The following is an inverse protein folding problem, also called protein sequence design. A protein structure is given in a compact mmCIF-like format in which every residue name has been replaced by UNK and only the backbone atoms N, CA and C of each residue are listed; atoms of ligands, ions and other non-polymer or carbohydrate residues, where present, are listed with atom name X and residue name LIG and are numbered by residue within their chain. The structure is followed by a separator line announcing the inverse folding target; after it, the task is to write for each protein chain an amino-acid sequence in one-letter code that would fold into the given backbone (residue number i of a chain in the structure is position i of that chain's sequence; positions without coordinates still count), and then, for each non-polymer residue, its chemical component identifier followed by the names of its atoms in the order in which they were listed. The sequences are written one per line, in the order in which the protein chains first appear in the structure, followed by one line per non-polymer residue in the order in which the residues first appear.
data_IF_318508844802
#
_entry.id   IF_318508844802
#
_cell.length_a   1.000
_cell.length_b   1.000
_cell.length_c   1.000
_cell.angle_alpha   90.00
_cell.angle_beta   90.00
_cell.angle_gamma   90.00
#
_symmetry.space_group_name_H-M   'P 1'
#
loop_
_entity.id
_entity.type
_entity.pdbx_description
1 polymer ?
#
# COMPACT_ATOMS: atom_id res chain seq x y z
N UNK A 1 -7.23 18.55 7.17
CA UNK A 1 -7.45 18.36 5.28
C UNK A 1 -5.44 18.92 5.61
N UNK A 2 -4.46 18.66 4.87
CA UNK A 2 -3.34 19.01 5.05
C UNK A 2 -3.09 19.70 3.62
N UNK A 3 -4.14 20.60 2.46
CA UNK A 3 -3.99 21.27 1.54
C UNK A 3 -2.84 22.03 1.51
N UNK A 4 -1.97 22.12 0.70
CA UNK A 4 -1.08 23.68 0.95
C UNK A 4 -1.58 24.77 0.68
N UNK A 5 -0.91 26.39 1.40
CA UNK A 5 -1.54 27.00 1.24
C UNK A 5 -1.32 28.28 0.10
N UNK A 6 -2.02 28.95 -0.88
CA UNK A 6 -1.16 29.63 -1.55
C UNK A 6 -1.68 31.21 -1.66
N UNK A 7 -1.07 31.84 -1.84
CA UNK A 7 -1.07 33.44 -1.95
C UNK A 7 -1.33 33.93 -3.20
N UNK A 8 -1.61 33.33 -3.87
CA UNK A 8 -2.19 33.49 -5.47
C UNK A 8 -3.84 33.55 -5.14
N UNK A 9 -5.17 34.58 -5.58
CA UNK A 9 -6.55 34.01 -5.01
C UNK A 9 -6.75 33.32 -5.90
N UNK A 10 -6.83 33.34 -7.45
CA UNK A 10 -7.32 31.93 -8.09
C UNK A 10 -6.91 30.95 -7.75
N UNK A 11 -5.12 30.00 -7.21
CA UNK A 11 -5.33 29.02 -6.02
C UNK A 11 -5.61 28.62 -5.40
N UNK A 12 -6.08 29.96 -4.42
CA UNK A 12 -6.95 29.90 -3.29
C UNK A 12 -8.41 29.57 -3.54
N UNK A 13 -9.15 29.71 -4.73
CA UNK A 13 -10.19 29.36 -5.02
C UNK A 13 -10.30 27.83 -5.70
N UNK A 14 -9.23 27.73 -6.14
CA UNK A 14 -8.93 26.06 -6.69
C UNK A 14 -8.86 24.63 -5.50
N UNK A 15 -8.24 25.46 -4.52
CA UNK A 15 -8.25 24.61 -3.00
C UNK A 15 -9.30 24.60 -2.29
N UNK A 16 -9.76 25.91 -2.33
CA UNK A 16 -11.55 25.90 -1.71
C UNK A 16 -12.40 24.71 -2.49
N UNK A 17 -12.36 25.61 -3.82
CA UNK A 17 -13.47 23.91 -4.37
C UNK A 17 -13.01 22.44 -4.55
N UNK A 18 -11.46 22.77 -4.25
CA UNK A 18 -11.47 21.47 -4.24
C UNK A 18 -11.58 20.54 -2.88
N UNK A 19 -11.50 21.62 -1.37
CA UNK A 19 -11.49 21.01 0.00
C UNK A 19 -13.41 20.90 -0.34
N UNK A 20 -14.39 21.49 -0.80
CA UNK A 20 -15.53 21.47 -0.87
C UNK A 20 -15.65 20.18 -1.70
N UNK A 21 -15.50 19.71 -2.32
CA UNK A 21 -15.26 18.15 -3.32
C UNK A 21 -15.06 17.57 -2.40
N UNK A 22 -13.86 17.17 -1.40
CA UNK A 22 -13.11 16.04 -0.85
C UNK A 22 -14.27 16.30 0.35
N UNK A 23 -14.99 17.48 1.20
CA UNK A 23 -15.84 17.23 2.29
C UNK A 23 -17.26 16.59 1.71
N UNK A 24 -17.39 17.21 0.48
CA UNK A 24 -19.33 16.22 -0.54
C UNK A 24 -18.92 14.87 -0.26
N UNK A 25 -17.60 14.13 -0.04
CA UNK A 25 -17.35 12.73 -0.44
C UNK A 25 -17.70 12.44 0.83
N UNK A 26 -17.13 13.09 2.08
CA UNK A 26 -16.98 12.62 3.14
C UNK A 26 -18.08 13.15 4.17
N UNK A 27 -18.82 14.12 3.78
CA UNK A 27 -20.58 14.43 4.71
C UNK A 27 -21.75 14.00 3.59
N UNK A 28 -21.57 13.07 2.98
CA UNK A 28 -22.41 12.40 2.51
C UNK A 28 -23.17 13.07 1.70
N UNK A 29 -23.68 12.95 -0.19
CA UNK A 29 -24.74 14.03 -0.37
C UNK A 29 -26.33 13.69 0.03
N UNK A 30 -27.11 14.14 -0.15
CA UNK A 30 -28.37 14.17 0.29
C UNK A 30 -29.36 12.93 -0.73
N UNK A 31 -28.12 12.33 -1.55
CA UNK A 31 -29.02 11.21 -2.32
C UNK A 31 -28.18 10.14 -1.70
N UNK A 32 -29.04 9.42 -0.59
CA UNK A 32 -28.55 8.51 -0.10
C UNK A 32 -29.71 7.40 -1.43
N UNK A 33 -29.48 6.21 -1.73
CA UNK A 33 -29.76 4.98 -2.31
C UNK A 33 -30.47 4.30 -1.16
N UNK A 34 -31.60 3.78 -1.41
CA UNK A 34 -32.53 2.82 -0.43
C UNK A 34 -31.32 1.71 -0.12
N UNK A 35 -30.18 1.34 -0.78
CA UNK A 35 -29.01 1.30 -0.03
C UNK A 35 -28.52 2.26 0.30
N UNK A 36 -27.82 2.74 1.36
CA UNK A 36 -26.94 3.20 1.66
C UNK A 36 -25.79 3.38 1.21
N UNK A 37 -25.38 3.04 -0.30
CA UNK A 37 -24.43 3.52 -1.29
C UNK A 37 -24.70 4.88 -1.85
N UNK A 38 -23.59 5.75 -1.65
CA UNK A 38 -23.62 6.87 -2.56
C UNK A 38 -22.89 6.58 -3.91
N UNK A 39 -23.38 7.58 -5.13
CA UNK A 39 -22.67 7.60 -5.97
C UNK A 39 -21.96 8.71 -6.29
N UNK A 40 -20.89 8.67 -6.52
CA UNK A 40 -20.27 9.80 -6.33
C UNK A 40 -19.26 10.16 -7.78
N UNK A 41 -19.68 10.90 -7.77
CA UNK A 41 -19.49 11.10 -10.06
C UNK A 41 -17.44 12.05 -9.51
N UNK A 42 -16.63 11.43 -10.20
CA UNK A 42 -15.67 11.98 -9.86
C UNK A 42 -15.15 13.11 -11.48
N UNK A 43 -14.35 14.19 -10.92
CA UNK A 43 -14.38 15.39 -12.30
C UNK A 43 -13.28 14.67 -13.28
N UNK A 44 -13.65 14.94 -14.27
CA UNK A 44 -12.93 14.55 -15.58
C UNK A 44 -11.43 14.90 -15.67
N UNK A 45 -10.80 15.88 -14.76
CA UNK A 45 -9.90 16.77 -14.76
C UNK A 45 -9.02 15.35 -13.79
N UNK A 46 -9.66 14.63 -12.88
CA UNK A 46 -8.85 13.54 -12.39
C UNK A 46 -8.75 12.03 -12.16
N UNK A 47 -9.55 12.01 -12.95
CA UNK A 47 -9.83 10.61 -14.38
C UNK A 47 -8.62 10.47 -14.96
N UNK A 48 -8.07 8.84 -15.22
CA UNK A 48 -7.54 8.46 -15.84
C UNK A 48 -8.55 8.24 -16.92
N UNK A 49 -8.49 8.68 -18.66
CA UNK A 49 -9.13 8.62 -19.76
C UNK A 49 -9.04 7.59 -20.88
N UNK A 50 -7.73 7.09 -20.53
CA UNK A 50 -6.98 5.92 -21.50
C UNK A 50 -7.91 4.94 -21.44
N UNK A 51 -8.38 4.20 -22.43
CA UNK A 51 -9.01 3.27 -22.50
C UNK A 51 -7.84 2.34 -23.23
N UNK A 52 -6.81 2.48 -24.05
CA UNK A 52 -6.17 0.94 -23.82
C UNK A 52 -5.33 0.33 -23.28
N UNK A 53 -4.55 1.19 -22.56
CA UNK A 53 -3.89 1.17 -21.16
C UNK A 53 -4.03 1.40 -20.13
N UNK A 54 -4.96 2.01 -19.39
CA UNK A 54 -5.25 2.38 -18.40
C UNK A 54 -4.23 2.92 -17.39
N UNK A 55 -3.90 1.15 -16.55
CA UNK A 55 -2.76 0.58 -15.34
C UNK A 55 -1.15 1.37 -16.27
N UNK A 56 -0.80 1.77 -17.18
CA UNK A 56 0.11 1.96 -17.46
C UNK A 56 0.21 3.52 -17.53
N UNK A 57 -1.11 4.63 -18.80
CA UNK A 57 -0.93 5.68 -18.23
C UNK A 57 -0.64 6.12 -16.76
N UNK A 58 -1.72 5.15 -15.77
CA UNK A 58 -1.71 5.63 -14.48
C UNK A 58 -0.24 6.13 -13.96
N UNK A 59 0.61 4.79 -14.20
CA UNK A 59 1.88 4.42 -13.58
C UNK A 59 2.70 5.49 -13.93
N UNK A 60 2.27 6.25 -15.59
CA UNK A 60 3.36 7.23 -16.23
C UNK A 60 2.83 8.80 -15.62
N UNK A 61 1.72 8.67 -15.11
CA UNK A 61 1.21 9.70 -14.10
C UNK A 61 2.04 9.84 -12.73
N UNK A 62 2.47 8.63 -12.05
CA UNK A 62 2.49 8.81 -10.81
C UNK A 62 4.26 8.60 -10.74
N UNK A 63 5.05 7.89 -11.76
CA UNK A 63 6.36 7.66 -11.96
C UNK A 63 6.76 8.01 -13.44
N UNK A 64 6.76 9.68 -13.98
CA UNK A 64 7.18 9.22 -15.40
C UNK A 64 8.35 9.01 -15.38
N UNK A 65 8.67 8.27 -16.62
CA UNK A 65 9.91 8.32 -17.26
C UNK A 65 10.61 7.42 -16.04
N UNK A 66 9.84 6.50 -15.72
CA UNK A 66 10.51 5.13 -14.44
C UNK A 66 11.62 4.77 -14.72
N UNK A 67 12.20 4.30 -15.92
CA UNK A 67 13.50 3.52 -16.07
C UNK A 67 14.35 4.38 -16.25
N UNK A 68 14.43 6.00 -16.35
CA UNK A 68 15.63 6.69 -16.17
C UNK A 68 15.60 7.16 -15.17
N UNK A 69 14.88 7.62 -13.99
CA UNK A 69 14.55 7.72 -12.62
C UNK A 69 14.71 6.41 -11.89
N UNK A 70 15.03 5.19 -12.58
CA UNK A 70 15.27 4.45 -11.70
C UNK A 70 17.06 4.44 -10.64
N UNK A 71 17.87 5.49 -11.20
CA UNK A 71 18.59 5.13 -10.60
C UNK A 71 18.57 6.91 -9.54
N UNK A 72 18.02 7.37 -9.44
CA UNK A 72 17.03 8.31 -8.58
C UNK A 72 17.35 7.76 -7.11
N UNK A 73 17.59 8.43 -6.35
CA UNK A 73 17.08 7.95 -4.45
C UNK A 73 16.11 8.26 -4.02
N UNK A 74 15.56 9.73 -4.79
CA UNK A 74 14.30 10.71 -4.35
C UNK A 74 13.47 10.38 -4.64
N UNK A 75 13.71 9.66 -6.13
CA UNK A 75 12.39 9.42 -7.27
C UNK A 75 10.86 8.79 -6.33
N UNK A 76 11.21 7.81 -5.35
CA UNK A 76 10.04 7.10 -4.79
C UNK A 76 9.21 7.75 -3.26
N UNK A 77 10.32 8.97 -3.01
CA UNK A 77 10.17 9.52 -2.02
C UNK A 77 8.27 9.77 -1.91
N UNK A 78 7.77 11.02 -3.01
CA UNK A 78 6.74 11.64 -2.92
C UNK A 78 5.48 10.84 -3.82
N UNK A 79 5.62 9.99 -3.75
CA UNK A 79 4.51 9.21 -4.95
C UNK A 79 3.93 7.94 -4.60
N UNK A 80 2.63 7.35 -4.54
CA UNK A 80 2.35 6.21 -4.11
C UNK A 80 0.83 5.90 -4.79
N UNK A 81 0.95 4.48 -5.28
CA UNK A 81 -0.38 4.06 -5.88
C UNK A 81 -1.29 3.73 -4.42
N UNK A 82 -2.46 4.01 -4.70
CA UNK A 82 -3.19 3.00 -2.85
C UNK A 82 -4.01 2.34 -4.49
N UNK A 83 -4.72 0.69 -3.75
CA UNK A 83 -4.81 0.28 -4.13
C UNK A 83 -6.09 -0.40 -2.95
N UNK A 84 -7.65 -0.47 -3.70
CA UNK A 84 -8.68 -1.02 -2.50
C UNK A 84 -8.08 -2.36 -1.81
N UNK A 85 -7.95 -3.66 -2.86
CA UNK A 85 -8.23 -4.91 -2.36
C UNK A 85 -6.46 -5.24 -2.13
N UNK A 86 -6.29 -6.54 -1.66
CA UNK A 86 -4.90 -6.77 -1.85
C UNK A 86 -5.08 -7.59 -3.39
N UNK A 87 -5.83 -8.18 -4.06
CA UNK A 87 -6.05 -8.65 -5.33
C UNK A 87 -5.09 -7.65 -6.31
N UNK A 88 -5.92 -6.27 -6.00
CA UNK A 88 -5.37 -5.02 -6.87
C UNK A 88 -3.95 -4.70 -6.76
N UNK A 89 -3.25 -5.15 -5.24
CA UNK A 89 -2.25 -4.69 -4.97
C UNK A 89 -1.17 -5.66 -5.51
N UNK A 90 -1.30 -7.02 -5.86
CA UNK A 90 -0.63 -7.85 -6.46
C UNK A 90 -0.22 -7.56 -7.59
N UNK A 91 -1.63 -7.57 -8.39
CA UNK A 91 -1.71 -6.67 -9.66
C UNK A 91 -0.55 -5.93 -10.21
N UNK A 92 -0.93 -4.37 -9.93
CA UNK A 92 -0.22 -3.64 -9.87
C UNK A 92 0.93 -3.69 -9.55
N UNK A 93 1.71 -4.41 -8.41
CA UNK A 93 2.92 -4.53 -8.06
C UNK A 93 3.78 -5.78 -9.20
N UNK A 94 3.02 -6.73 -9.51
CA UNK A 94 3.39 -7.53 -10.71
C UNK A 94 3.52 -6.54 -11.58
N UNK A 95 2.83 -5.77 -12.00
CA UNK A 95 3.45 -4.94 -13.32
C UNK A 95 4.14 -4.18 -13.09
N UNK A 96 4.17 -3.17 -12.06
CA UNK A 96 5.17 -2.80 -11.78
C UNK A 96 6.97 -3.39 -11.95
N UNK A 97 6.54 -4.53 -11.14
CA UNK A 97 8.03 -5.15 -11.19
C UNK A 97 8.44 -5.75 -12.70
N UNK A 98 7.43 -6.28 -13.79
CA UNK A 98 7.66 -6.50 -15.13
C UNK A 98 8.52 -5.12 -16.24
N UNK A 99 8.34 -3.94 -15.50
CA UNK A 99 8.67 -2.77 -15.83
C UNK A 99 10.17 -2.51 -15.93
N UNK A 100 10.37 -2.58 -14.22
CA UNK A 100 11.62 -2.48 -13.40
C UNK A 100 12.82 -3.43 -14.57
N UNK A 101 13.68 -3.26 -15.58
CA UNK A 101 15.22 -3.86 -16.11
C UNK A 101 15.83 -4.55 -14.56
N UNK A 102 16.33 -5.37 -15.49
CA UNK A 102 17.26 -6.71 -13.93
C UNK A 102 16.54 -7.86 -14.10
N UNK A 103 17.39 -8.94 -13.35
CA UNK A 103 17.09 -9.91 -13.05
C UNK A 103 16.18 -10.16 -11.59
N UNK A 104 14.86 -11.06 -11.84
CA UNK A 104 14.10 -11.67 -10.73
C UNK A 104 14.66 -12.32 -9.65
N UNK A 105 14.87 -11.95 -8.40
CA UNK A 105 15.69 -12.78 -7.77
C UNK A 105 14.22 -13.32 -6.56
N UNK A 106 13.98 -14.84 -6.57
CA UNK A 106 12.44 -14.92 -5.81
C UNK A 106 13.08 -15.56 -4.43
N UNK A 107 12.84 -15.21 -3.36
CA UNK A 107 13.16 -15.77 -1.99
C UNK A 107 11.39 -16.43 -1.32
N UNK A 108 11.70 -17.59 -1.32
CA UNK A 108 10.91 -18.48 -0.53
C UNK A 108 11.35 -18.45 0.97
N UNK A 109 9.85 -18.68 1.74
CA UNK A 109 9.71 -18.71 3.10
C UNK A 109 10.57 -20.04 3.51
N UNK A 110 10.90 -20.20 4.78
CA UNK A 110 10.72 -21.35 5.56
C UNK A 110 9.42 -21.37 6.60
N UNK A 111 8.52 -22.16 6.18
CA UNK A 111 6.76 -22.40 7.06
C UNK A 111 6.95 -23.69 8.22
N UNK A 112 6.75 -23.28 9.42
CA UNK A 112 6.29 -24.22 10.67
C UNK A 112 5.29 -23.80 11.24
N UNK A 113 4.98 -24.60 11.85
CA UNK A 113 3.93 -25.08 13.01
C UNK A 113 4.62 -24.54 14.16
N UNK A 114 4.30 -23.82 14.56
CA UNK A 114 5.16 -23.48 16.31
C UNK A 114 4.67 -24.10 17.29
N UNK A 115 4.98 -25.03 18.01
CA UNK A 115 4.34 -26.16 18.95
C UNK A 115 4.47 -25.25 20.11
N UNK A 116 3.17 -25.82 20.42
CA UNK A 116 2.69 -24.93 21.81
C UNK A 116 1.77 -25.69 22.95
N UNK A 117 1.97 -27.08 22.70
CA UNK A 117 1.37 -27.92 23.92
C UNK A 117 1.63 -29.09 23.62
N UNK A 118 0.55 -30.05 24.76
CA UNK A 118 1.44 -31.84 24.66
C UNK A 118 0.67 -32.27 23.69
N UNK A 119 -0.54 -31.82 22.85
CA UNK A 119 -0.97 -32.74 21.36
C UNK A 119 -1.01 -32.28 20.54
N UNK A 120 1.02 -31.49 20.60
CA UNK A 120 0.87 -30.99 19.10
C UNK A 120 1.46 -31.51 17.66
N UNK A 121 2.10 -33.01 18.50
CA UNK A 121 2.71 -34.17 17.38
C UNK A 121 1.24 -34.98 16.14
N UNK A 122 0.52 -34.87 16.88
CA UNK A 122 -1.23 -35.21 16.46
C UNK A 122 -1.58 -34.60 15.13
N UNK A 123 -1.66 -32.87 15.92
CA UNK A 123 -1.59 -32.00 14.70
C UNK A 123 -1.28 -31.96 13.80
N UNK A 124 0.22 -31.96 13.38
CA UNK A 124 1.29 -31.68 12.75
C UNK A 124 1.43 -32.71 11.44
N UNK A 125 0.83 -33.49 11.54
CA UNK A 125 0.70 -34.53 10.14
C UNK A 125 -0.40 -34.34 8.74
N UNK A 126 -1.73 -33.50 9.63
CA UNK A 126 -2.33 -32.90 8.75
C UNK A 126 -2.24 -31.44 8.21
N UNK A 127 -1.35 -30.70 8.57
CA UNK A 127 -0.83 -29.73 7.51
C UNK A 127 0.47 -30.04 7.06
N UNK A 128 0.04 -29.59 5.52
CA UNK A 128 1.04 -29.95 4.65
C UNK A 128 1.84 -28.63 4.05
N UNK A 129 3.19 -29.08 3.82
CA UNK A 129 3.64 -27.85 3.83
C UNK A 129 3.21 -26.97 2.53
N UNK A 130 2.84 -26.96 1.62
CA UNK A 130 1.90 -26.41 0.44
C UNK A 130 0.63 -25.75 1.51
N UNK A 131 -0.39 -26.48 2.10
CA UNK A 131 -1.33 -25.42 2.95
C UNK A 131 -0.26 -24.03 3.43
N UNK A 132 0.79 -24.57 4.21
CA UNK A 132 1.24 -23.31 5.33
C UNK A 132 2.05 -22.96 3.96
N UNK A 133 2.47 -22.93 3.28
CA UNK A 133 2.88 -21.84 2.33
C UNK A 133 2.06 -21.21 1.33
N UNK A 134 0.72 -21.86 1.56
CA UNK A 134 -0.45 -20.65 0.72
C UNK A 134 -1.12 -19.64 2.18
N UNK A 135 -0.59 -19.54 3.17
CA UNK A 135 -1.44 -18.47 4.17
C UNK A 135 -0.54 -17.26 4.03
N UNK A 136 -1.96 -16.29 3.87
CA UNK A 136 -1.65 -14.94 3.34
C UNK A 136 -2.05 -14.30 4.76
N UNK A 137 -1.31 -13.11 5.13
CA UNK A 137 -2.36 -12.37 6.18
C UNK A 137 -1.23 -11.00 6.37
N UNK A 138 -2.08 -9.71 6.58
CA UNK A 138 -1.33 -8.03 6.48
C UNK A 138 -0.20 -8.24 7.54
N UNK A 139 0.02 -8.87 8.09
CA UNK A 139 1.38 -9.07 9.61
C UNK A 139 2.64 -9.90 9.40
N UNK A 140 2.39 -10.48 8.18
CA UNK A 140 3.68 -11.49 7.75
C UNK A 140 4.02 -11.34 6.14
N UNK A 141 5.02 -11.73 5.95
CA UNK A 141 5.55 -11.78 4.31
C UNK A 141 4.85 -12.74 3.17
N UNK A 142 4.66 -12.90 2.50
CA UNK A 142 4.31 -13.77 1.68
C UNK A 142 5.70 -15.01 1.51
N UNK A 143 4.89 -16.38 1.37
CA UNK A 143 5.77 -17.22 0.86
C UNK A 143 6.92 -16.92 0.33
N UNK A 144 6.66 -16.65 -1.04
CA UNK A 144 7.18 -16.24 -2.58
C UNK A 144 7.44 -14.62 -2.43
N UNK A 145 8.61 -13.95 -2.16
CA UNK A 145 8.67 -13.03 -1.99
C UNK A 145 10.20 -12.94 -3.61
N UNK A 146 9.79 -11.85 -4.53
CA UNK A 146 10.33 -11.81 -5.73
C UNK A 146 10.71 -9.91 -5.85
N UNK A 147 11.90 -10.01 -5.73
CA UNK A 147 12.32 -8.47 -5.57
C UNK A 147 13.33 -8.38 -7.02
N UNK A 148 13.55 -7.29 -7.28
CA UNK A 148 14.92 -6.57 -8.30
C UNK A 148 15.16 -5.58 -7.29
N UNK A 149 16.84 -5.31 -8.10
CA UNK A 149 17.88 -4.32 -7.57
C UNK A 149 16.95 -3.03 -8.11
N UNK A 150 16.92 -2.09 -7.35
CA UNK A 150 16.54 -0.71 -8.03
C UNK A 150 14.37 -0.75 -7.42
N UNK A 151 14.26 -1.61 -7.05
CA UNK A 151 12.96 -1.44 -6.62
C UNK A 151 12.52 -1.24 -5.25
N UNK A 152 11.26 -0.41 -5.07
CA UNK A 152 10.71 0.28 -3.83
C UNK A 152 10.25 -1.01 -2.90
N UNK A 153 10.78 -0.82 -1.85
CA UNK A 153 10.43 -1.86 -0.61
C UNK A 153 9.77 -1.18 0.91
N UNK A 154 9.16 -1.60 1.66
CA UNK A 154 9.14 -1.25 2.83
C UNK A 154 9.26 -2.78 3.90
N UNK A 155 9.40 -2.26 5.44
CA UNK A 155 9.79 -2.93 6.26
C UNK A 155 8.61 -3.29 6.88
N UNK A 156 8.30 -4.05 7.15
CA UNK A 156 6.99 -4.98 7.69
C UNK A 156 7.38 -5.07 9.29
N UNK A 157 8.49 -4.91 10.23
CA UNK A 157 8.53 -5.01 11.17
C UNK A 157 9.65 -3.80 11.79
N UNK A 158 9.81 -4.06 13.10
CA UNK A 158 10.72 -2.82 13.87
C UNK A 158 11.86 -3.96 13.64
N UNK A 159 12.65 -3.65 13.35
CA UNK A 159 14.56 -4.29 13.15
C UNK A 159 15.44 -3.46 14.29
N UNK A 160 15.70 -2.36 14.43
CA UNK A 160 15.78 -1.23 15.50
C UNK A 160 15.42 -0.03 15.11
N UNK A 161 14.91 0.35 16.16
CA UNK A 161 13.80 1.30 16.27
C UNK A 161 15.06 2.22 16.29
N UNK A 162 15.96 2.04 17.37
CA UNK A 162 16.96 3.28 17.58
C UNK A 162 17.49 4.03 16.46
N UNK A 163 17.69 2.92 15.61
CA UNK A 163 18.34 3.07 13.93
C UNK A 163 17.08 3.77 13.02
N UNK A 164 16.12 3.82 13.26
CA UNK A 164 14.89 4.02 12.60
C UNK A 164 14.53 3.19 11.42
N UNK A 165 14.62 2.19 11.49
CA UNK A 165 14.43 0.89 11.07
C UNK A 165 13.08 0.34 11.30
N UNK A 166 12.12 1.12 11.70
CA UNK A 166 10.84 0.36 11.74
C UNK A 166 9.81 0.09 11.12
N UNK A 167 9.04 -0.68 11.07
CA UNK A 167 7.49 -0.77 10.59
C UNK A 167 7.38 0.63 9.48
N UNK A 168 6.98 0.52 7.75
CA UNK A 168 7.19 1.43 7.16
C UNK A 168 8.01 2.21 6.72
N UNK A 169 9.26 2.01 7.16
CA UNK A 169 10.18 2.67 6.42
C UNK A 169 10.94 1.88 4.95
N UNK A 170 10.50 3.07 4.14
CA UNK A 170 10.60 2.83 3.01
C UNK A 170 12.28 2.26 1.98
N UNK A 171 12.50 1.51 1.49
CA UNK A 171 13.92 1.40 1.40
C UNK A 171 14.10 0.93 -0.65
N UNK A 172 14.83 1.37 -0.93
CA UNK A 172 15.11 1.38 -1.97
C UNK A 172 16.17 -0.38 -2.12
N UNK A 173 16.05 -0.98 -2.83
CA UNK A 173 17.19 -2.51 -2.67
C UNK A 173 17.93 -2.14 -3.56
N UNK A 174 19.27 -2.31 -3.81
CA UNK A 174 20.59 -2.44 -4.16
C UNK A 174 21.71 -3.24 -4.21
N UNK A 175 21.26 -4.17 -3.37
CA UNK A 175 21.80 -5.61 -3.65
C UNK A 175 21.06 -6.72 -3.04
N UNK A 176 20.91 -7.97 -3.99
CA UNK A 176 19.90 -9.13 -3.55
C UNK A 176 21.14 -10.07 -2.90
N UNK A 177 21.25 -10.15 -2.28
CA UNK A 177 22.49 -11.18 -1.15
C UNK A 177 21.45 -12.83 -0.85
N UNK A 178 22.35 -13.98 -0.30
CA UNK A 178 21.60 -14.98 -0.18
C UNK A 178 20.94 -14.94 1.32
N UNK A 179 21.85 -13.99 2.14
CA UNK A 179 21.60 -14.18 3.61
C UNK A 179 20.87 -13.29 4.09
N UNK A 180 21.15 -11.86 2.69
CA UNK A 180 21.01 -10.35 3.20
C UNK A 180 20.62 -9.82 2.45
N UNK A 181 19.40 -8.63 2.31
CA UNK A 181 19.11 -7.71 1.71
C UNK A 181 19.79 -6.32 1.88
N UNK A 182 20.58 -5.76 0.64
CA UNK A 182 21.03 -4.75 1.33
C UNK A 182 19.98 -3.20 0.45
N UNK A 183 19.94 -2.47 1.12
CA UNK A 183 18.99 -1.15 0.75
C UNK A 183 19.55 -0.02 1.28
N UNK A 184 18.38 0.72 0.40
CA UNK A 184 18.82 2.50 1.14
C UNK A 184 17.72 3.00 1.85
N UNK A 185 17.19 3.98 3.04
CA UNK A 185 16.37 4.47 3.19
C UNK A 185 15.80 5.42 2.08
N UNK A 186 14.81 5.47 1.88
CA UNK A 186 13.86 6.76 1.09
C UNK A 186 13.77 7.61 1.48
N UNK A 187 13.24 7.64 2.38
CA UNK A 187 12.61 9.14 3.44
C UNK A 187 12.92 8.81 4.75
N UNK A 188 13.07 10.51 4.84
CA UNK A 188 13.35 11.06 6.28
C UNK A 188 14.19 11.14 6.71
N UNK A 189 15.13 11.50 8.36
CA UNK A 189 15.94 11.82 8.82
C UNK A 189 17.29 11.43 8.02
N UNK A 190 16.84 9.72 7.89
CA UNK A 190 17.96 9.22 7.14
C UNK A 190 18.10 8.58 6.23
N UNK A 191 17.41 9.31 5.45
CA UNK A 191 17.20 9.26 3.36
C UNK A 191 19.25 8.77 3.18
N UNK A 192 19.20 8.05 2.20
CA UNK A 192 20.42 7.57 1.38
C UNK A 192 21.34 6.76 2.43
N UNK A 193 20.52 6.44 3.69
CA UNK A 193 21.58 5.74 4.46
C UNK A 193 21.46 3.87 4.12
N UNK A 194 22.16 3.64 4.04
CA UNK A 194 22.48 2.25 3.57
C UNK A 194 22.46 0.86 4.53
N UNK A 195 21.90 0.02 4.70
CA UNK A 195 20.87 -0.96 5.76
C UNK A 195 20.82 -2.05 5.13
N UNK A 196 21.31 -3.06 5.77
CA UNK A 196 21.18 -4.60 5.76
C UNK A 196 19.84 -5.35 6.35
N UNK A 197 19.22 -5.99 5.70
CA UNK A 197 18.05 -6.75 5.88
C UNK A 197 18.21 -8.08 6.44
N UNK A 198 18.23 -8.92 7.38
CA UNK A 198 18.22 -10.24 7.38
C UNK A 198 16.66 -10.77 7.74
N UNK A 199 17.00 -11.88 6.84
CA UNK A 199 15.38 -12.94 7.34
C UNK A 199 15.36 -13.26 8.93
N UNK A 200 13.37 -13.09 9.27
CA UNK A 200 13.17 -12.92 10.41
C UNK A 200 12.59 -13.77 10.72
N UNK A 201 11.88 -14.31 12.00
CA UNK A 201 10.59 -15.37 12.32
C UNK A 201 9.83 -14.38 12.52
N UNK A 202 8.54 -14.58 11.96
CA UNK A 202 7.43 -14.07 11.89
C UNK A 202 6.05 -15.25 12.70
N UNK A 203 5.62 -14.81 13.86
CA UNK A 203 4.71 -15.54 14.61
C UNK A 203 3.31 -15.11 14.15
N UNK A 204 2.55 -15.99 13.79
CA UNK A 204 1.04 -15.62 13.04
C UNK A 204 0.26 -16.58 14.35
N UNK A 205 -0.99 -15.53 15.17
CA UNK A 205 -1.62 -16.05 16.15
C UNK A 205 -3.11 -15.35 15.59
N UNK A 206 -3.52 -16.12 14.59
CA UNK A 206 -4.63 -15.80 13.92
C UNK A 206 -5.79 -16.94 14.89
N UNK A 207 -6.95 -16.32 15.14
CA UNK A 207 -7.81 -17.00 15.63
C UNK A 207 -8.57 -17.83 14.85
N UNK A 208 -8.51 -17.85 13.67
CA UNK A 208 -9.19 -18.77 12.56
C UNK A 208 -7.99 -20.03 11.93
N UNK A 209 -7.18 -19.54 12.75
CA UNK A 209 -5.92 -20.87 12.82
C UNK A 209 -5.96 -22.37 13.71
N UNK A 210 -6.07 -23.38 13.76
CA UNK A 210 -6.00 -24.07 14.80
C UNK A 210 -5.06 -24.22 15.51
N UNK A 211 -3.80 -23.58 14.65
CA UNK A 211 -1.94 -23.42 15.18
C UNK A 211 -1.24 -22.33 15.41
N UNK A 212 -0.57 -21.87 16.05
CA UNK A 212 0.45 -20.95 15.91
C UNK A 212 1.14 -20.65 14.78
N UNK A 213 0.91 -20.44 13.73
CA UNK A 213 2.00 -20.42 12.40
C UNK A 213 3.07 -19.36 12.46
N UNK A 214 4.16 -19.69 12.40
CA UNK A 214 5.42 -19.37 12.48
C UNK A 214 6.21 -19.40 10.62
N UNK A 215 6.42 -18.39 10.63
CA UNK A 215 7.20 -18.19 8.95
C UNK A 215 8.86 -17.52 8.84
N UNK A 216 9.70 -17.67 8.64
CA UNK A 216 10.95 -17.08 8.40
C UNK A 216 10.99 -16.59 6.80
N UNK A 217 11.20 -15.23 6.83
CA UNK A 217 10.92 -14.56 5.91
C UNK A 217 12.00 -13.66 5.68
N UNK A 218 12.46 -12.77 4.76
CA UNK A 218 12.99 -10.95 4.71
C UNK A 218 11.37 -10.28 5.35
N UNK A 219 11.86 -9.50 6.22
CA UNK A 219 10.58 -8.05 6.78
C UNK A 219 10.20 -7.44 5.72
N UNK A 220 10.05 -7.98 4.22
CA UNK A 220 9.82 -6.98 3.58
C UNK A 220 8.47 -7.03 2.60
N UNK A 221 8.00 -5.87 1.77
CA UNK A 221 7.05 -6.12 1.10
C UNK A 221 7.28 -4.95 -0.04
N UNK A 222 6.92 -5.14 -1.18
CA UNK A 222 6.79 -4.30 -2.34
C UNK A 222 5.88 -2.75 -1.94
N UNK A 223 6.62 -1.66 -2.42
CA UNK A 223 6.35 -0.86 -2.10
C UNK A 223 5.84 0.07 -3.57
N UNK A 224 5.01 -0.33 -4.07
CA UNK A 224 4.75 0.56 -5.47
C UNK A 224 3.27 0.89 -4.82
N UNK A 225 2.43 0.63 -4.15
CA UNK A 225 1.40 0.38 -3.24
C UNK A 225 1.40 0.25 -2.05
N UNK A 226 0.45 1.36 -0.96
CA UNK A 226 0.22 0.89 0.42
C UNK A 226 -0.64 -0.08 0.39
N UNK A 227 -0.54 -1.15 1.96
CA UNK A 227 -1.43 -1.61 2.07
C UNK A 227 -3.01 -1.17 1.73
N UNK A 228 -3.69 -2.70 1.97
CA UNK A 228 -5.33 -1.83 1.46
C UNK A 228 -5.68 -1.42 2.36
N UNK A 229 -6.68 -0.29 2.10
CA UNK A 229 -7.01 0.98 2.88
C UNK A 229 -8.65 0.60 2.95
N UNK A 230 -9.08 -0.06 3.74
CA UNK A 230 -10.30 -0.87 2.97
C UNK A 230 -11.40 -1.11 4.68
N UNK A 231 -11.78 0.17 5.05
CA UNK A 231 -13.06 -0.10 6.24
C UNK A 231 -13.92 1.27 5.85
N UNK A 232 -15.12 1.56 5.75
CA UNK A 232 -16.09 3.35 5.88
C UNK A 232 -15.42 4.61 5.44
N UNK A 233 -15.77 5.58 4.68
CA UNK A 233 -15.40 6.56 4.69
C UNK A 233 -14.34 6.75 3.55
N UNK A 234 -14.11 5.94 2.52
CA UNK A 234 -12.41 5.84 2.24
C UNK A 234 -11.94 6.43 1.10
N UNK A 235 -12.93 6.62 -0.04
CA UNK A 235 -12.55 7.47 -0.75
C UNK A 235 -12.05 9.22 -0.30
N UNK A 236 -12.76 9.23 1.00
CA UNK A 236 -12.63 10.80 1.82
C UNK A 236 -11.16 10.51 2.62
N UNK A 237 -10.73 9.12 2.66
CA UNK A 237 -10.09 8.91 3.47
C UNK A 237 -8.32 9.34 2.92
N UNK A 238 -8.47 8.78 1.63
CA UNK A 238 -7.41 8.37 0.36
C UNK A 238 -7.69 9.83 -0.05
N UNK A 239 -8.45 10.50 -0.49
CA UNK A 239 -8.74 12.22 -1.27
C UNK A 239 -7.96 12.87 -0.12
N UNK A 240 -8.05 12.82 1.58
CA UNK A 240 -8.04 13.42 2.20
C UNK A 240 -6.29 13.56 2.72
N UNK A 241 -5.38 12.48 1.64
CA UNK A 241 -4.46 12.75 1.86
C UNK A 241 -3.22 13.41 0.92
N UNK A 242 -3.60 13.77 0.15
CA UNK A 242 -3.00 14.49 -0.80
C UNK A 242 -3.40 16.16 -0.30
N UNK A 243 -2.33 16.64 -0.90
CA UNK A 243 -1.65 17.68 -0.54
C UNK A 243 -1.78 18.72 -1.36
N UNK A 244 -2.56 18.73 -2.90
CA UNK A 244 -3.09 19.24 -3.94
C UNK A 244 -3.78 18.67 -4.89
N UNK A 245 -4.26 19.05 -5.67
CA UNK A 245 -5.68 18.22 -6.72
C UNK A 245 -4.90 17.93 -8.09
N UNK A 246 -3.99 19.00 -8.13
CA UNK A 246 -2.77 18.45 -9.32
C UNK A 246 -2.30 17.39 -9.14
N UNK A 247 -2.19 16.86 -8.03
CA UNK A 247 -1.32 15.14 -7.26
C UNK A 247 -2.01 13.85 -7.27
N UNK A 248 -3.64 14.31 -7.03
CA UNK A 248 -4.65 13.07 -7.84
C UNK A 248 -5.11 12.81 -9.06
N UNK A 249 -4.71 11.51 -8.87
CA UNK A 249 -5.43 11.01 -10.56
C UNK A 249 -6.24 9.40 -9.38
N UNK A 250 -7.18 9.43 -10.46
CA UNK A 250 -8.47 8.23 -10.20
C UNK A 250 -8.42 7.42 -11.53
N UNK A 251 -7.96 6.47 -11.62
CA UNK A 251 -8.37 4.97 -12.30
C UNK A 251 -9.51 4.46 -11.36
N UNK A 252 -10.69 4.55 -12.37
CA UNK A 252 -11.93 3.41 -11.93
C UNK A 252 -12.45 2.87 -13.16
N UNK A 253 -12.29 1.38 -12.56
CA UNK A 253 -12.79 0.03 -13.23
C UNK A 253 -14.23 -0.74 -13.17
N UNK A 254 -14.40 -0.85 -13.77
CA UNK A 254 -15.61 -1.54 -13.78
C UNK A 254 -15.51 -3.08 -13.93
N UNK A 255 -16.44 -3.16 -13.79
CA UNK A 255 -16.67 -5.21 -13.40
C UNK A 255 -15.59 -6.14 -14.88
N UNK A 256 -15.91 -5.25 -16.06
CA UNK A 256 -15.32 -5.84 -17.23
C UNK A 256 -13.82 -5.18 -17.90
N UNK A 257 -13.39 -4.27 -16.70
CA UNK A 257 -12.20 -3.56 -16.83
C UNK A 257 -11.83 -2.51 -17.76
N UNK A 258 -13.34 -1.71 -17.70
CA UNK A 258 -13.60 -0.54 -18.65
C UNK A 258 -13.16 1.02 -17.99
N UNK A 259 -12.75 1.94 -18.15
CA UNK A 259 -12.45 2.69 -17.70
C UNK A 259 -14.07 3.33 -17.04
N UNK A 260 -14.43 3.71 -16.14
CA UNK A 260 -15.15 4.54 -15.65
C UNK A 260 -15.52 5.80 -14.65
N UNK A 261 -16.67 6.75 -15.13
CA UNK A 261 -16.37 7.84 -14.07
C UNK A 261 -17.35 8.49 -13.02
N UNK A 262 -17.77 6.82 -12.68
CA UNK A 262 -18.20 7.24 -11.22
C UNK A 262 -18.00 5.95 -10.35
N UNK A 263 -18.05 6.25 -9.04
CA UNK A 263 -17.28 5.05 -8.30
C UNK A 263 -18.94 5.27 -6.94
N UNK A 264 -18.95 3.64 -6.45
CA UNK A 264 -19.86 3.68 -5.16
C UNK A 264 -19.23 4.39 -4.12
N UNK A 265 -19.07 5.71 -2.89
CA UNK A 265 -18.78 5.58 -2.01
C UNK A 265 -19.58 4.46 -0.65
N UNK A 266 -19.40 4.51 0.40
CA UNK A 266 -19.97 3.46 1.14
C UNK A 266 -20.12 3.96 2.51
N UNK A 267 -21.49 5.24 2.59
CA UNK A 267 -21.49 6.07 3.69
C UNK A 267 -22.51 5.50 4.40
N UNK A 268 -22.25 4.39 5.61
CA UNK A 268 -23.44 3.87 6.22
C UNK A 268 -22.89 3.84 7.81
N UNK A 269 -23.88 4.22 8.47
CA UNK A 269 -23.47 4.60 10.18
C UNK A 269 -23.39 3.25 10.69
N UNK A 270 -23.76 2.06 9.92
CA UNK A 270 -22.66 0.67 10.68
C UNK A 270 -22.90 -0.14 9.13
N UNK A 271 -21.80 -0.78 8.82
CA UNK A 271 -21.41 -2.16 8.39
C UNK A 271 -21.36 -2.45 6.95
N UNK A 272 -20.55 -2.44 5.94
CA UNK A 272 -20.09 -3.41 4.90
C UNK A 272 -20.62 -3.43 3.94
N UNK A 273 -20.07 -2.58 2.15
CA UNK A 273 -19.75 -3.98 1.42
C UNK A 273 -19.10 -3.21 0.38
N UNK A 274 -18.62 -3.69 -0.89
CA UNK A 274 -17.86 -3.41 -1.44
C UNK A 274 -17.94 -2.83 -2.87
N UNK A 275 -17.19 -1.79 -3.15
CA UNK A 275 -16.50 -1.58 -4.46
C UNK A 275 -16.08 -0.46 -5.09
N UNK A 276 -14.46 -0.17 -5.15
CA UNK A 276 -13.76 0.54 -5.20
C UNK A 276 -12.38 0.14 -5.88
N UNK A 277 -12.30 0.41 -7.20
CA UNK A 277 -11.28 -0.01 -8.01
C UNK A 277 -10.69 0.96 -8.38
N UNK A 278 -9.40 1.17 -7.53
CA UNK A 278 -8.15 1.91 -7.33
C UNK A 278 -8.13 3.61 -7.08
N UNK A 279 -7.24 4.21 -6.27
CA UNK A 279 -7.03 5.67 -5.89
C UNK A 279 -5.57 6.07 -5.81
N UNK A 280 -5.01 7.11 -6.12
CA UNK A 280 -3.90 7.62 -6.78
C UNK A 280 -3.63 9.02 -5.91
N UNK A 281 -2.70 8.98 -5.75
CA UNK A 281 -1.78 10.05 -4.89
C UNK A 281 -1.04 10.74 -5.06
N UNK A 282 -0.39 11.78 -6.24
CA UNK A 282 0.95 12.46 -5.49
C UNK A 282 1.17 13.04 -4.58
N UNK A 283 2.20 12.81 -3.56
CA UNK A 283 2.30 12.89 -2.09
C UNK A 283 3.74 13.69 -1.29
N UNK A 284 3.43 14.95 -1.10
CA UNK A 284 4.44 15.94 -0.78
C UNK A 284 4.37 15.28 1.12
N UNK A 285 4.67 14.17 1.16
CA UNK A 285 4.67 13.29 2.75
C UNK A 285 5.61 13.76 3.50
N UNK A 286 5.67 14.69 4.35
CA UNK A 286 6.00 14.92 5.04
C UNK A 286 5.83 13.61 6.48
N UNK A 287 6.53 12.75 6.60
CA UNK A 287 6.81 11.39 7.91
C UNK A 287 5.70 11.10 8.22
N UNK A 288 4.75 10.07 8.19
CA UNK A 288 4.28 9.04 8.91
C UNK A 288 4.62 8.51 9.65
N UNK A 289 5.63 8.32 11.06
CA UNK A 289 5.62 7.75 11.91
C UNK A 289 4.36 7.61 13.20
N UNK A 290 3.48 6.56 12.41
CA UNK A 290 3.02 5.75 13.58
C UNK A 290 3.39 5.23 14.63
N UNK A 291 3.51 6.26 15.94
CA UNK A 291 3.65 6.09 17.05
C UNK A 291 2.62 6.49 17.82
N UNK A 292 1.64 5.25 17.59
CA UNK A 292 0.48 5.19 18.84
C UNK A 292 1.40 4.32 20.42
N UNK A 293 1.69 4.89 20.54
CA UNK A 293 1.86 5.06 22.39
C UNK A 293 0.40 4.92 23.10
N UNK A 294 0.16 3.44 22.99
CA UNK A 294 -0.67 2.96 24.09
C UNK A 294 -0.05 3.59 25.77
N UNK A 295 -0.28 4.75 26.08
CA UNK A 295 -0.25 5.62 27.47
C UNK A 295 -1.61 4.47 27.95
N UNK A 296 -1.30 3.22 28.89
CA UNK A 296 -1.88 2.74 29.76
C UNK A 296 -2.19 4.17 31.18
N UNK A 297 -2.97 4.60 31.26
CA UNK A 297 -3.74 5.62 32.48
C UNK A 297 -4.41 4.51 33.44
N UNK A 298 -3.64 4.68 34.31
CA UNK A 298 -4.11 4.07 36.18
C UNK A 298 -4.95 3.26 36.37
#
# INVERSE_FOLDING_TARGET
MRLGASSVPAEQEEIANFCKWILSIGDGNDALGDNGEMKVEIPEDLLISDTTNPLMSLIDFVYPDLNDNLGDQLFFQERGILAPTLDSIEHVNEFMMSLIPGEEKEYLSSDSIFRSGENSDVQSEWFTPKFLNGIKSSGIPNHRLKLKVGCPVMLMRNIDQVNGLCNGTRLKVTHLGKSTIVATVITGKRAGTRVFIPRMNFILNDPGLPFKFRRRQFPLTLCFLHKPVFTHGQLYVAVSRVTSRKGLKLLILDDDNNVCKETTDVVYRETFVKKLNVCIYRLHMLSLTMSESYTTNN
#
